data_IF_966620170948
#
_entry.id   IF_966620170948
#
_cell.length_a   1.000
_cell.length_b   1.000
_cell.length_c   1.000
_cell.angle_alpha   90.00
_cell.angle_beta   90.00
_cell.angle_gamma   90.00
#
_symmetry.space_group_name_H-M   'P 1'
#
loop_
_entity.id
_entity.type
_entity.pdbx_description
1 polymer ?
#
# COMPACT_ATOMS: atom_id res chain seq x y z
N UNK A 1 -20.78 -21.08 22.29
CA UNK A 1 -19.80 -22.51 22.01
C UNK A 1 -18.41 -22.29 22.79
N UNK A 2 -16.98 -22.18 22.32
CA UNK A 2 -16.09 -21.85 22.56
C UNK A 2 -15.80 -22.21 24.12
N UNK A 3 -15.86 -20.37 25.01
CA UNK A 3 -15.81 -20.47 26.03
C UNK A 3 -16.44 -21.37 26.96
N UNK A 4 -17.34 -22.20 26.83
CA UNK A 4 -17.90 -23.60 27.73
C UNK A 4 -17.03 -24.41 27.62
N UNK A 5 -17.05 -24.92 26.12
CA UNK A 5 -15.76 -26.14 26.00
C UNK A 5 -14.59 -26.08 26.37
N UNK A 6 -13.55 -24.62 26.33
CA UNK A 6 -12.76 -24.32 27.33
C UNK A 6 -12.89 -24.21 28.59
N UNK A 7 -13.70 -24.27 29.36
CA UNK A 7 -14.04 -23.70 30.99
C UNK A 7 -14.20 -25.43 31.29
N UNK A 8 -14.34 -26.32 30.41
CA UNK A 8 -14.28 -27.53 31.17
C UNK A 8 -13.45 -28.45 30.67
N UNK A 9 -12.18 -28.07 30.38
CA UNK A 9 -10.79 -28.56 30.12
C UNK A 9 -9.93 -28.62 31.14
N UNK A 10 -9.15 -29.98 31.74
CA UNK A 10 -8.46 -30.57 32.66
C UNK A 10 -7.00 -29.50 31.93
N UNK A 11 -6.02 -29.12 33.34
CA UNK A 11 -4.88 -28.63 33.05
C UNK A 11 -4.20 -29.50 31.72
N UNK A 12 -4.20 -30.68 32.16
CA UNK A 12 -3.29 -31.36 30.94
C UNK A 12 -4.24 -31.17 29.44
N UNK A 13 -5.02 -31.41 29.61
CA UNK A 13 -5.83 -31.27 28.37
C UNK A 13 -5.26 -29.83 27.10
N UNK A 14 -5.55 -28.89 28.36
CA UNK A 14 -5.38 -27.54 28.33
C UNK A 14 -4.08 -27.41 26.88
N UNK A 15 -2.71 -27.65 27.85
CA UNK A 15 -2.04 -27.86 27.15
C UNK A 15 -1.61 -28.97 26.04
N UNK A 16 -2.36 -29.87 25.98
CA UNK A 16 -2.22 -30.94 24.88
C UNK A 16 -3.06 -30.02 23.59
N UNK A 17 -4.30 -29.67 23.75
CA UNK A 17 -4.70 -28.52 22.84
C UNK A 17 -4.35 -27.31 22.11
N UNK A 18 -3.40 -26.56 23.20
CA UNK A 18 -2.19 -25.48 22.91
C UNK A 18 -1.24 -26.20 21.99
N UNK A 19 -0.17 -27.65 22.38
CA UNK A 19 0.16 -28.27 20.99
C UNK A 19 -0.57 -28.57 19.83
N UNK A 20 -1.74 -28.85 20.02
CA UNK A 20 -2.19 -29.03 18.65
C UNK A 20 -2.68 -27.96 18.22
N UNK A 21 -3.14 -26.82 19.07
CA UNK A 21 -2.68 -25.42 17.93
C UNK A 21 -1.44 -24.89 17.48
N UNK A 22 -0.40 -24.76 18.06
CA UNK A 22 1.27 -24.19 17.37
C UNK A 22 0.82 -25.20 16.20
N UNK A 23 1.16 -26.60 16.39
CA UNK A 23 1.33 -27.92 15.31
C UNK A 23 0.28 -27.50 13.71
N UNK A 24 -0.75 -27.23 13.92
CA UNK A 24 -1.95 -26.93 13.16
C UNK A 24 -1.79 -25.51 12.35
N UNK A 25 -1.16 -24.78 12.98
CA UNK A 25 -1.47 -23.26 12.75
C UNK A 25 0.17 -23.29 11.87
N UNK A 26 1.02 -24.00 12.69
CA UNK A 26 2.66 -24.02 12.13
C UNK A 26 2.54 -24.78 10.24
N UNK A 27 1.52 -26.02 10.44
CA UNK A 27 1.29 -26.99 9.10
C UNK A 27 0.19 -26.01 8.16
N UNK A 28 -0.86 -25.16 8.37
CA UNK A 28 -1.34 -24.53 7.80
C UNK A 28 -1.79 -23.34 8.41
N UNK A 29 -1.19 -22.13 7.20
CA UNK A 29 -1.13 -21.08 7.55
C UNK A 29 -2.69 -20.33 7.68
N UNK A 30 -3.52 -21.01 7.17
CA UNK A 30 -4.74 -20.22 7.31
C UNK A 30 -5.87 -20.81 8.47
N UNK A 31 -5.57 -22.10 9.00
CA UNK A 31 -6.26 -22.66 9.94
C UNK A 31 -6.28 -21.37 11.49
N UNK A 32 -5.46 -20.40 11.47
CA UNK A 32 -4.96 -19.23 12.30
C UNK A 32 -6.41 -18.82 12.57
N UNK A 33 -6.68 -18.34 11.75
CA UNK A 33 -8.05 -17.63 11.56
C UNK A 33 -9.77 -18.24 12.70
N UNK A 34 -9.56 -19.33 12.43
CA UNK A 34 -10.63 -19.99 12.65
C UNK A 34 -10.29 -20.42 13.94
N UNK A 35 -8.97 -20.89 14.50
CA UNK A 35 -8.38 -20.96 15.77
C UNK A 35 -8.13 -20.13 16.94
N UNK A 36 -7.90 -18.19 16.12
CA UNK A 36 -7.58 -17.42 17.25
C UNK A 36 -8.84 -17.55 18.09
N UNK A 37 -10.06 -17.15 18.27
CA UNK A 37 -10.64 -17.43 19.27
C UNK A 37 -10.55 -18.40 19.97
N UNK A 38 -10.23 -19.43 19.73
CA UNK A 38 -9.84 -20.76 20.91
C UNK A 38 -8.55 -20.44 21.44
N UNK A 39 -7.49 -20.38 20.92
CA UNK A 39 -6.31 -19.62 21.48
C UNK A 39 -6.69 -18.41 22.78
N UNK A 40 -7.18 -17.63 22.39
CA UNK A 40 -7.47 -16.52 23.13
C UNK A 40 -8.20 -17.03 24.52
N UNK A 41 -9.33 -17.41 24.18
CA UNK A 41 -10.05 -18.33 25.24
C UNK A 41 -9.45 -19.78 25.55
N UNK A 42 -8.45 -20.35 25.21
CA UNK A 42 -7.87 -21.21 26.27
C UNK A 42 -6.68 -20.45 27.15
N UNK A 43 -5.92 -19.62 26.75
CA UNK A 43 -4.96 -18.52 27.19
C UNK A 43 -5.78 -17.64 28.50
N UNK A 44 -6.79 -17.02 27.90
CA UNK A 44 -7.51 -16.28 29.38
C UNK A 44 -7.90 -17.19 30.18
N UNK A 45 -8.07 -18.71 30.19
CA UNK A 45 -9.01 -19.36 31.17
C UNK A 45 -7.89 -19.91 31.56
N UNK A 46 -6.45 -20.34 30.95
CA UNK A 46 -5.89 -21.43 31.89
C UNK A 46 -4.57 -21.08 31.64
N UNK A 47 -4.07 -19.69 31.68
CA UNK A 47 -2.71 -19.04 31.06
C UNK A 47 -1.87 -19.64 32.75
N UNK A 48 -2.80 -19.63 34.11
CA UNK A 48 -1.36 -20.18 34.75
C UNK A 48 -1.69 -21.57 35.04
N UNK A 49 -2.46 -22.43 34.96
CA UNK A 49 -2.35 -23.93 34.54
C UNK A 49 -1.26 -24.28 33.46
N UNK A 50 -1.15 -23.47 32.60
CA UNK A 50 -0.44 -23.96 31.29
C UNK A 50 1.12 -23.79 31.60
N UNK A 51 1.52 -21.73 32.19
CA UNK A 51 2.48 -21.80 33.29
C UNK A 51 3.34 -22.52 33.85
N UNK A 52 2.63 -23.52 35.04
CA UNK A 52 2.74 -24.18 35.88
C UNK A 52 3.41 -25.56 35.03
N UNK A 53 3.56 -25.70 33.75
CA UNK A 53 3.82 -26.90 33.14
C UNK A 53 5.56 -27.06 32.77
N UNK A 54 6.35 -27.81 33.38
CA UNK A 54 7.50 -27.78 32.86
C UNK A 54 7.84 -27.34 31.48
N UNK A 55 7.24 -28.24 30.58
CA UNK A 55 7.37 -27.68 29.00
C UNK A 55 7.08 -26.97 28.17
N UNK A 56 5.92 -25.86 29.20
CA UNK A 56 5.01 -24.70 28.51
C UNK A 56 6.23 -23.74 27.92
N UNK A 57 7.29 -23.33 28.69
CA UNK A 57 7.94 -21.90 27.77
C UNK A 57 8.44 -22.56 26.23
N UNK A 58 8.85 -23.35 26.54
CA UNK A 58 9.27 -24.00 24.39
C UNK A 58 8.23 -23.89 23.90
N UNK A 59 6.80 -23.84 24.29
CA UNK A 59 5.45 -24.23 23.73
C UNK A 59 4.86 -23.04 23.13
N UNK A 60 4.98 -22.52 24.31
CA UNK A 60 4.67 -20.72 24.43
C UNK A 60 5.90 -19.77 23.77
N UNK A 61 6.87 -20.20 23.60
CA UNK A 61 7.72 -19.02 22.73
C UNK A 61 7.49 -19.57 21.45
N UNK A 62 7.21 -21.01 20.92
CA UNK A 62 6.90 -21.02 19.49
C UNK A 62 5.49 -20.83 19.08
N UNK A 63 5.04 -20.73 19.88
CA UNK A 63 3.58 -19.42 19.51
C UNK A 63 3.85 -18.21 19.81
N UNK A 64 4.65 -17.79 20.29
CA UNK A 64 4.85 -16.55 20.20
C UNK A 64 5.75 -15.72 18.69
N UNK A 65 7.07 -16.68 18.61
CA UNK A 65 7.62 -16.67 17.30
C UNK A 65 6.81 -17.27 16.11
N UNK A 66 5.41 -17.77 16.22
CA UNK A 66 4.78 -18.21 14.98
C UNK A 66 3.57 -17.48 14.72
N UNK A 67 3.12 -16.17 15.73
CA UNK A 67 2.75 -15.25 15.58
C UNK A 67 3.18 -13.81 15.28
N UNK A 68 4.25 -13.36 15.68
CA UNK A 68 5.26 -12.86 15.36
C UNK A 68 5.56 -12.99 13.84
N UNK A 69 6.61 -13.80 13.63
CA UNK A 69 6.86 -13.88 11.81
C UNK A 69 5.79 -13.75 10.85
N UNK A 70 4.10 -13.73 11.40
CA UNK A 70 3.23 -13.30 10.43
C UNK A 70 2.90 -11.91 10.70
N UNK A 71 2.82 -11.33 11.81
CA UNK A 71 2.44 -9.91 12.20
C UNK A 71 3.49 -9.30 11.23
N UNK A 72 4.96 -9.58 10.79
CA UNK A 72 6.15 -9.33 10.15
C UNK A 72 5.48 -8.79 8.80
N UNK A 73 4.89 -10.03 8.41
CA UNK A 73 4.55 -9.95 6.50
C UNK A 73 3.40 -8.99 6.80
N UNK A 74 2.73 -8.75 7.38
CA UNK A 74 1.22 -7.68 7.39
C UNK A 74 1.91 -6.44 6.41
N UNK A 75 2.91 -5.62 6.67
CA UNK A 75 3.39 -4.35 5.97
C UNK A 75 3.88 -4.76 4.61
N UNK A 76 4.08 -5.63 4.04
CA UNK A 76 4.17 -6.03 2.42
C UNK A 76 3.66 -7.02 1.80
N UNK A 77 2.49 -7.31 2.82
CA UNK A 77 1.14 -7.80 2.24
C UNK A 77 0.16 -6.54 1.88
N UNK A 78 0.01 -6.01 2.44
CA UNK A 78 -0.50 -4.45 2.76
C UNK A 78 -0.15 -3.73 1.61
N UNK A 79 1.29 -3.42 1.11
CA UNK A 79 2.00 -2.49 -0.07
C UNK A 79 1.45 -3.30 -1.22
N UNK A 80 1.95 -5.19 -1.03
CA UNK A 80 0.99 -5.58 -2.75
C UNK A 80 -0.21 -5.51 -2.84
N UNK A 81 -1.38 -5.30 -1.66
CA UNK A 81 -2.66 -4.77 -2.26
C UNK A 81 -2.35 -3.81 -2.85
N UNK A 82 -2.44 -2.74 -2.64
CA UNK A 82 -2.55 -1.39 -2.41
C UNK A 82 -2.03 -1.11 -3.64
N UNK A 83 -0.89 -1.83 -4.16
CA UNK A 83 -0.15 -1.58 -5.72
C UNK A 83 -0.90 -2.39 -6.25
N UNK A 84 -1.76 -3.65 -5.96
CA UNK A 84 -2.63 -4.15 -7.64
C UNK A 84 -3.51 -3.45 -7.29
N UNK A 85 -4.39 -2.97 -5.90
CA UNK A 85 -5.57 -1.58 -6.39
C UNK A 85 -5.81 -0.77 -7.28
N UNK A 86 -4.31 -0.17 -7.26
CA UNK A 86 -4.14 1.20 -7.85
C UNK A 86 -4.11 0.66 -9.18
N UNK A 87 -3.21 -0.40 -9.90
CA UNK A 87 -3.06 -1.31 -11.08
C UNK A 87 -4.25 -1.17 -11.71
N UNK A 88 -5.40 -2.01 -10.82
CA UNK A 88 -6.40 -2.75 -11.33
C UNK A 88 -7.51 -1.27 -12.00
N UNK A 89 -7.34 -0.01 -10.99
CA UNK A 89 -8.04 1.31 -11.42
C UNK A 89 -7.60 2.06 -12.34
N UNK A 90 -6.32 1.74 -12.65
CA UNK A 90 -5.43 2.10 -14.17
C UNK A 90 -6.35 1.33 -15.51
N UNK A 91 -6.35 0.03 -15.08
CA UNK A 91 -6.41 -1.06 -16.53
C UNK A 91 -8.24 -0.60 -16.31
N UNK A 92 -8.89 -0.37 -14.95
CA UNK A 92 -10.45 -0.18 -15.67
C UNK A 92 -10.84 1.24 -15.84
N UNK A 93 -10.00 2.28 -15.94
CA UNK A 93 -10.11 3.48 -16.57
C UNK A 93 -10.08 3.52 -18.14
N UNK A 94 -9.24 3.06 -18.57
CA UNK A 94 -8.78 1.98 -20.02
C UNK A 94 -10.09 1.36 -20.53
N UNK A 95 -10.95 1.30 -20.26
CA UNK A 95 -11.87 0.29 -21.11
C UNK A 95 -12.94 1.49 -21.68
N UNK A 96 -12.84 2.57 -21.10
CA UNK A 96 -14.30 3.79 -21.65
C UNK A 96 -14.02 4.94 -22.32
N UNK A 97 -12.51 5.31 -22.50
CA UNK A 97 -12.42 6.62 -23.60
C UNK A 97 -12.11 6.29 -24.50
N UNK A 98 -12.08 5.64 -25.45
CA UNK A 98 -12.32 5.95 -27.28
C UNK A 98 -13.45 6.68 -27.83
N UNK A 99 -14.09 7.29 -27.04
CA UNK A 99 -14.57 8.67 -27.34
C UNK A 99 -14.58 9.50 -26.46
N UNK A 100 -14.69 10.89 -26.69
CA UNK A 100 -14.35 12.53 -26.08
C UNK A 100 -13.25 12.29 -25.29
N UNK A 101 -11.75 11.87 -25.59
CA UNK A 101 -10.66 12.79 -25.22
C UNK A 101 -11.07 14.50 -25.15
N UNK A 102 -11.96 14.98 -24.12
CA UNK A 102 -12.56 15.94 -24.61
C UNK A 102 -11.57 17.33 -24.40
N UNK A 103 -10.61 17.88 -24.99
CA UNK A 103 -10.07 18.96 -24.37
C UNK A 103 -10.11 20.41 -23.39
N UNK A 104 -9.22 20.41 -22.89
CA UNK A 104 -9.83 21.09 -21.33
C UNK A 104 -10.07 22.64 -21.96
N UNK A 105 -11.20 22.69 -21.32
CA UNK A 105 -11.94 23.75 -22.22
C UNK A 105 -11.39 25.25 -20.92
N UNK A 106 -10.48 25.73 -21.39
CA UNK A 106 -10.30 26.95 -21.08
C UNK A 106 -11.61 28.08 -21.70
N UNK A 107 -11.92 28.43 -20.96
CA UNK A 107 -12.33 30.14 -20.97
C UNK A 107 -11.73 31.24 -20.52
N UNK A 108 -11.87 31.68 -22.05
CA UNK A 108 -10.89 33.22 -21.88
C UNK A 108 -12.20 34.69 -21.39
N UNK A 109 -12.28 35.06 -20.29
CA UNK A 109 -13.18 35.97 -20.18
C UNK A 109 -13.03 37.16 -21.12
N UNK A 110 -13.77 36.93 -21.56
CA UNK A 110 -14.32 37.83 -22.91
C UNK A 110 -14.62 39.12 -22.05
N UNK A 111 -13.83 39.85 -21.71
CA UNK A 111 -14.18 41.66 -20.99
C UNK A 111 -14.75 42.43 -22.10
N UNK A 112 -15.73 42.42 -22.08
CA UNK A 112 -17.23 43.34 -23.38
C UNK A 112 -16.57 44.54 -23.55
N UNK A 113 -15.56 44.93 -24.35
CA UNK A 113 -15.19 46.01 -25.34
C UNK A 113 -15.48 45.88 -26.76
N UNK A 114 -15.86 45.42 -27.75
CA UNK A 114 -16.15 45.53 -28.80
C UNK A 114 -16.81 47.07 -28.80
N UNK A 115 -15.76 48.02 -29.42
CA UNK A 115 -15.53 48.95 -29.95
C UNK A 115 -15.47 48.82 -31.75
N UNK A 116 -16.44 49.46 -32.31
CA UNK A 116 -16.57 49.77 -33.57
C UNK A 116 -15.55 49.83 -34.53
N UNK A 117 -15.00 48.65 -35.06
CA UNK A 117 -14.55 48.34 -36.12
C UNK A 117 -14.43 48.79 -37.24
N UNK A 118 -14.73 50.12 -37.79
CA UNK A 118 -15.00 50.63 -39.12
C UNK A 118 -13.46 50.49 -39.84
N UNK A 119 -13.60 49.66 -41.02
CA UNK A 119 -11.99 49.39 -41.56
C UNK A 119 -11.65 50.35 -42.64
N UNK A 120 -10.88 51.21 -42.33
CA UNK A 120 -9.86 51.90 -43.51
C UNK A 120 -8.81 50.90 -43.69
N UNK A 121 -8.78 51.00 -45.14
CA UNK A 121 -7.94 49.94 -45.30
C UNK A 121 -6.58 50.70 -46.21
N UNK A 122 -5.76 51.07 -45.92
CA UNK A 122 -4.28 51.34 -46.63
C UNK A 122 -2.99 50.51 -46.58
N UNK A 123 -2.70 50.00 -47.70
CA UNK A 123 -1.96 49.13 -48.23
C UNK A 123 -0.78 50.42 -48.48
N UNK A 124 0.06 49.89 -47.22
CA UNK A 124 1.81 51.00 -47.64
C UNK A 124 2.85 49.83 -47.83
N UNK A 125 3.40 49.48 -48.89
CA UNK A 125 4.90 48.44 -48.86
C UNK A 125 6.12 49.29 -48.40
N UNK A 126 7.10 48.57 -47.65
CA UNK A 126 8.10 48.63 -47.20
C UNK A 126 9.19 47.58 -46.84
N UNK A 127 9.65 47.12 -47.73
CA UNK A 127 10.88 46.20 -47.89
C UNK A 127 11.74 45.98 -46.50
N UNK A 128 12.63 44.65 -46.29
CA UNK A 128 14.06 44.64 -46.20
C UNK A 128 14.46 44.20 -44.85
N UNK A 129 15.80 43.36 -45.20
CA UNK A 129 16.48 42.87 -44.17
C UNK A 129 16.30 42.59 -42.78
N UNK A 130 17.22 40.93 -42.18
CA UNK A 130 18.03 40.68 -42.00
C UNK A 130 18.75 40.97 -40.62
N UNK A 131 18.36 40.19 -39.44
CA UNK A 131 19.98 39.90 -38.50
C UNK A 131 19.62 39.10 -38.11
N UNK A 132 20.57 38.21 -37.34
CA UNK A 132 22.04 38.05 -36.84
C UNK A 132 22.87 37.72 -35.80
N UNK A 133 23.74 36.80 -35.72
CA UNK A 133 24.45 36.40 -34.65
C UNK A 133 23.88 36.13 -33.23
N UNK A 134 23.57 34.71 -32.91
CA UNK A 134 25.14 33.74 -32.25
C UNK A 134 25.70 33.57 -31.50
N UNK A 135 26.80 32.79 -30.64
CA UNK A 135 26.96 32.68 -29.26
C UNK A 135 26.05 32.21 -28.62
N UNK A 136 26.07 30.72 -27.62
CA UNK A 136 27.38 29.81 -27.32
C UNK A 136 28.41 30.69 -25.87
N UNK A 137 28.49 29.15 -25.09
CA UNK A 137 29.20 28.89 -24.03
C UNK A 137 28.03 29.40 -22.68
N UNK A 138 27.73 28.93 -21.54
CA UNK A 138 29.49 28.84 -20.39
C UNK A 138 28.84 27.84 -19.57
N UNK A 139 29.95 26.77 -19.32
CA UNK A 139 30.54 25.97 -17.71
C UNK A 139 29.55 24.93 -17.68
N UNK A 140 30.52 23.71 -17.16
CA UNK A 140 30.91 23.22 -16.60
C UNK A 140 30.87 23.72 -14.57
N UNK A 141 30.11 22.62 -14.01
CA UNK A 141 30.54 22.07 -12.87
C UNK A 141 30.07 20.73 -12.50
N UNK A 142 30.16 19.55 -11.78
CA UNK A 142 31.19 19.49 -10.91
C UNK A 142 31.56 18.12 -11.07
N UNK A 143 32.84 17.52 -10.15
CA UNK A 143 33.56 17.20 -8.91
C UNK A 143 33.21 16.68 -8.00
N UNK A 144 33.34 15.28 -7.96
CA UNK A 144 33.89 14.32 -7.01
C UNK A 144 34.62 13.39 -6.88
N UNK A 145 35.20 13.10 -6.06
CA UNK A 145 36.30 12.82 -5.50
C UNK A 145 35.97 11.58 -4.40
N UNK A 146 36.58 10.35 -4.05
CA UNK A 146 36.59 9.80 -3.01
C UNK A 146 35.24 8.93 -2.95
N UNK A 147 35.46 7.10 -2.60
CA UNK A 147 35.29 7.02 -1.33
C UNK A 147 36.45 5.85 -1.58
N UNK A 148 37.61 5.24 -0.70
CA UNK A 148 38.30 4.27 -0.66
C UNK A 148 37.96 3.77 0.87
#
# INVERSE_FOLDING_TARGET
VIVKSVSLLTPGDALKLLKFFVSSIQSRGAKLVCLLPWLQTLLSRHMSSIVSQESSLLLLNSLYQLIDARTSTFKSALQLSTTLDYRFSEIADEETDEEEAAAPIVYEDKDTEDEESDIDAMETDGESEELGDVTDALRHSDGSERVL
#
